data_IF_816501979215
#
_entry.id   IF_816501979215
#
_cell.length_a   1.000
_cell.length_b   1.000
_cell.length_c   1.000
_cell.angle_alpha   90.00
_cell.angle_beta   90.00
_cell.angle_gamma   90.00
#
_symmetry.space_group_name_H-M   'P 1'
#
loop_
_entity.id
_entity.type
_entity.pdbx_description
1 polymer ?
#
# COMPACT_ATOMS: atom_id res chain seq x y z
N UNK A 1 4.07 -14.07 -13.15
CA UNK A 1 4.22 -14.17 -12.41
C UNK A 1 5.27 -15.37 -11.58
N UNK A 2 5.88 -14.50 -10.96
CA UNK A 2 7.01 -15.44 -10.05
C UNK A 2 6.73 -15.33 -8.75
N UNK A 3 6.82 -16.22 -7.93
CA UNK A 3 6.94 -16.52 -6.47
C UNK A 3 8.26 -16.80 -5.91
N UNK A 4 8.79 -15.56 -4.68
CA UNK A 4 10.20 -15.64 -4.57
C UNK A 4 9.40 -15.93 -3.12
N UNK A 5 10.64 -16.03 -2.12
CA UNK A 5 10.86 -16.12 -0.91
C UNK A 5 11.50 -15.27 0.00
N UNK A 6 11.76 -14.46 -0.44
CA UNK A 6 11.70 -13.05 -0.42
C UNK A 6 12.02 -11.84 -0.71
N UNK A 7 11.60 -10.59 -0.57
CA UNK A 7 11.28 -9.49 -1.30
C UNK A 7 12.20 -8.54 -0.57
N UNK A 8 13.36 -7.51 -1.09
CA UNK A 8 14.09 -6.27 -0.37
C UNK A 8 13.17 -4.97 -0.40
N UNK A 9 12.06 -5.15 -0.63
CA UNK A 9 10.94 -4.28 -0.41
C UNK A 9 10.50 -3.75 0.79
N UNK A 10 10.81 -2.63 1.81
CA UNK A 10 10.11 -2.24 2.52
C UNK A 10 8.60 -2.04 2.32
N UNK A 11 8.04 -2.25 2.92
CA UNK A 11 6.21 -2.18 2.52
C UNK A 11 5.21 -2.12 4.02
N UNK A 12 4.04 -2.05 3.48
CA UNK A 12 3.07 -1.76 4.70
C UNK A 12 2.15 -3.06 4.37
N UNK A 13 1.49 -3.19 5.46
CA UNK A 13 0.23 -4.03 5.25
C UNK A 13 -1.26 -3.11 6.05
N UNK A 14 -2.45 -2.66 5.67
CA UNK A 14 -3.74 -2.62 5.99
C UNK A 14 -4.34 -3.16 7.00
N UNK A 15 -5.17 -3.34 8.20
CA UNK A 15 -5.24 -3.81 8.83
C UNK A 15 -6.80 -4.24 8.56
N UNK A 16 -7.66 -3.21 7.93
CA UNK A 16 -8.79 -3.17 7.74
C UNK A 16 -9.08 -2.61 6.25
N UNK A 17 -7.93 -2.20 5.45
CA UNK A 17 -8.22 -0.97 4.22
C UNK A 17 -7.54 -2.12 2.95
N UNK A 18 -9.01 -2.25 2.17
CA UNK A 18 -8.60 -2.63 0.52
C UNK A 18 -8.01 -1.11 0.14
N UNK A 19 -7.00 -1.33 -0.71
CA UNK A 19 -6.00 -0.02 -1.68
C UNK A 19 -6.31 -0.86 -3.08
N UNK A 20 -6.32 0.32 -3.66
CA UNK A 20 -6.47 -0.03 -4.90
C UNK A 20 -5.56 1.39 -5.41
N UNK A 21 -4.44 1.18 -5.75
CA UNK A 21 -3.66 1.98 -7.07
C UNK A 21 -4.27 1.71 -8.36
N UNK A 22 -3.93 3.05 -8.77
CA UNK A 22 -4.44 3.53 -10.57
C UNK A 22 -2.96 4.03 -11.14
N UNK A 23 -1.73 3.82 -11.71
CA UNK A 23 -0.94 3.99 -12.21
C UNK A 23 -1.25 5.32 -13.33
N UNK A 24 -0.79 6.39 -12.81
CA UNK A 24 -1.09 7.67 -13.70
C UNK A 24 0.19 7.74 -14.55
N UNK A 25 1.35 7.94 -13.89
CA UNK A 25 2.32 7.42 -15.05
C UNK A 25 4.12 7.06 -14.34
N UNK A 26 4.38 6.65 -15.23
CA UNK A 26 5.78 5.97 -15.03
C UNK A 26 5.21 4.55 -14.58
N UNK A 27 6.85 3.75 -14.20
CA UNK A 27 6.86 2.40 -13.91
C UNK A 27 7.53 1.85 -12.32
N UNK A 28 6.93 0.73 -12.07
CA UNK A 28 7.91 0.44 -10.87
C UNK A 28 7.60 -1.23 -10.65
N UNK A 29 8.36 -1.58 -10.06
CA UNK A 29 8.72 -3.53 -9.21
C UNK A 29 7.46 -3.40 -8.14
N UNK A 30 5.91 -3.87 -8.40
CA UNK A 30 5.17 -3.81 -7.02
C UNK A 30 5.55 -5.08 -6.55
N UNK A 31 5.36 -5.28 -5.34
CA UNK A 31 6.12 -6.59 -4.78
C UNK A 31 4.43 -6.41 -3.49
N UNK A 32 3.79 -7.67 -3.72
CA UNK A 32 2.49 -8.00 -3.09
C UNK A 32 2.47 -9.31 -2.58
N UNK A 33 1.56 -9.18 -1.10
CA UNK A 33 1.97 -10.55 -0.61
C UNK A 33 2.90 -11.21 0.17
N UNK A 34 3.49 -12.41 0.82
CA UNK A 34 4.54 -12.72 2.02
C UNK A 34 3.90 -11.94 3.45
N UNK A 35 4.85 -12.09 4.29
CA UNK A 35 4.43 -11.10 5.62
C UNK A 35 5.51 -9.63 5.94
N UNK A 36 4.99 -9.25 7.11
CA UNK A 36 5.99 -7.71 7.52
C UNK A 36 6.66 -8.83 8.69
N UNK A 37 8.28 -8.37 8.56
CA UNK A 37 8.84 -8.85 9.33
C UNK A 37 9.46 -7.94 9.69
N UNK A 38 9.57 -8.22 11.41
CA UNK A 38 9.86 -7.16 12.35
C UNK A 38 9.42 -5.95 12.60
N UNK A 39 7.66 -5.81 12.10
CA UNK A 39 7.37 -5.07 11.65
C UNK A 39 7.03 -3.20 12.88
N UNK A 40 6.77 -2.28 12.33
CA UNK A 40 6.18 -0.94 13.53
C UNK A 40 4.95 -0.54 12.96
N UNK A 41 4.15 -0.75 14.26
CA UNK A 41 2.80 -0.84 13.78
C UNK A 41 2.59 0.84 14.02
N UNK A 42 1.46 1.45 13.72
CA UNK A 42 0.64 2.66 13.44
C UNK A 42 0.38 2.88 14.60
N UNK A 43 0.39 3.77 15.47
CA UNK A 43 -0.25 4.62 16.50
C UNK A 43 -2.02 3.91 17.11
N UNK A 44 -2.11 3.77 17.84
CA UNK A 44 -4.07 3.30 18.19
C UNK A 44 -5.23 3.97 17.23
N UNK A 45 -4.90 5.44 16.75
CA UNK A 45 -5.33 6.45 15.60
C UNK A 45 -4.87 5.69 14.22
N UNK A 46 -4.33 4.69 13.68
CA UNK A 46 -3.43 4.76 12.35
C UNK A 46 -2.63 6.30 11.86
N UNK A 47 -1.93 5.74 10.79
CA UNK A 47 -1.79 7.09 9.93
C UNK A 47 -2.86 8.13 8.94
N UNK A 48 -3.16 9.18 9.54
CA UNK A 48 -4.34 9.85 9.18
C UNK A 48 -5.08 9.32 8.35
N UNK A 49 -4.73 8.81 6.87
CA UNK A 49 -5.38 7.90 5.75
C UNK A 49 -5.05 6.86 5.31
N UNK A 50 -4.29 6.14 6.12
CA UNK A 50 -4.00 4.45 6.29
C UNK A 50 -4.73 3.53 7.39
N UNK A 51 -5.31 4.24 8.21
CA UNK A 51 -5.74 3.66 9.48
C UNK A 51 -4.66 2.53 9.98
N UNK A 52 -5.22 2.00 10.79
CA UNK A 52 -4.11 0.74 11.55
C UNK A 52 -3.46 -0.10 10.69
N UNK A 53 -2.06 0.03 10.68
CA UNK A 53 -1.55 -0.36 9.36
C UNK A 53 0.11 -1.43 10.55
N UNK A 54 0.55 -2.17 9.85
CA UNK A 54 2.13 -2.64 10.20
C UNK A 54 3.38 -2.14 9.06
N UNK A 55 4.29 -1.44 8.85
CA UNK A 55 5.45 -1.27 8.45
C UNK A 55 6.45 -2.01 8.81
N UNK A 56 7.31 -2.29 7.36
CA UNK A 56 8.53 -2.77 7.44
C UNK A 56 9.03 -3.74 6.31
N UNK A 57 9.78 -4.93 6.48
CA UNK A 57 10.51 -5.75 5.18
C UNK A 57 9.54 -6.66 4.98
N UNK A 58 9.20 -6.49 3.66
CA UNK A 58 8.52 -7.97 3.28
C UNK A 58 9.00 -9.18 2.96
N UNK A 59 8.78 -9.85 3.90
CA UNK A 59 9.36 -11.54 3.84
C UNK A 59 8.41 -12.69 3.20
N UNK A 60 8.60 -13.65 2.75
CA UNK A 60 7.97 -15.15 2.54
C UNK A 60 7.41 -14.80 1.13
N UNK A 61 6.60 -16.20 1.15
CA UNK A 61 5.76 -15.99 -0.20
C UNK A 61 5.59 -14.67 -1.18
N UNK A 62 6.14 -14.27 -2.09
CA UNK A 62 5.31 -12.93 -2.66
C UNK A 62 5.14 -13.19 -3.82
N UNK A 63 4.92 -12.37 -4.68
CA UNK A 63 4.26 -11.39 -6.35
C UNK A 63 4.94 -10.51 -6.87
N UNK A 64 6.36 -10.50 -6.96
CA UNK A 64 7.10 -9.09 -7.64
C UNK A 64 6.08 -9.21 -9.21
N UNK A 65 5.77 -7.99 -9.60
CA UNK A 65 5.77 -7.40 -11.08
C UNK A 65 5.93 -5.92 -11.20
N UNK A 66 6.54 -5.96 -12.58
CA UNK A 66 6.26 -4.47 -12.68
C UNK A 66 4.94 -3.98 -13.66
N UNK A 67 5.17 -3.12 -12.81
CA UNK A 67 3.50 -1.96 -13.61
C UNK A 67 3.53 -0.81 -14.22
N UNK A 68 2.72 -0.27 -14.54
CA UNK A 68 3.24 0.86 -15.82
C UNK A 68 1.71 1.58 -15.33
N UNK A 69 2.05 2.80 -16.17
CA UNK A 69 0.85 3.54 -16.22
C UNK A 69 -0.52 2.93 -16.82
N UNK A 70 -1.74 3.11 -16.52
CA UNK A 70 -2.87 2.52 -16.57
C UNK A 70 -3.16 1.10 -16.13
N UNK A 71 -2.29 0.88 -15.59
CA UNK A 71 -2.28 -0.76 -14.43
C UNK A 71 -3.66 -0.28 -13.50
N UNK A 72 -4.23 -1.12 -13.22
CA UNK A 72 -4.77 -0.86 -11.75
C UNK A 72 -4.76 -2.24 -10.70
N UNK A 73 -4.30 -1.40 -9.95
CA UNK A 73 -4.23 -2.71 -8.60
C UNK A 73 -4.74 -2.59 -7.53
N UNK A 74 -5.50 -3.99 -7.31
CA UNK A 74 -6.26 -4.22 -6.06
C UNK A 74 -5.39 -4.84 -4.83
N UNK A 75 -5.21 -4.18 -3.43
CA UNK A 75 -4.69 -4.56 -3.31
C UNK A 75 -5.33 -5.21 -1.50
N UNK A 76 -5.80 -6.58 -1.31
CA UNK A 76 -7.03 -6.34 -0.53
C UNK A 76 -6.35 -6.18 0.74
N UNK A 77 -7.14 -5.71 1.89
CA UNK A 77 -6.79 -5.97 3.39
C UNK A 77 -6.13 -7.20 4.08
N UNK A 78 -4.78 -6.65 4.66
CA UNK A 78 -4.17 -7.35 5.45
C UNK A 78 -2.51 -8.04 4.49
N UNK A 79 -3.00 -7.25 3.11
CA UNK A 79 -1.75 -7.76 2.00
C UNK A 79 -0.42 -6.90 2.09
N UNK A 80 0.81 -7.49 2.51
CA UNK A 80 1.78 -6.61 2.49
C UNK A 80 1.47 -6.27 1.11
N UNK A 81 2.23 -5.10 1.08
CA UNK A 81 2.66 -4.45 -0.62
C UNK A 81 3.71 -3.00 -0.21
N UNK A 82 4.91 -2.84 -1.44
CA UNK A 82 5.76 -2.02 -1.45
C UNK A 82 6.29 -2.08 -2.70
N UNK A 83 7.15 -1.43 -3.29
CA UNK A 83 7.58 -0.58 -4.43
C UNK A 83 9.39 -1.54 -4.07
N UNK A 84 9.96 -2.71 -5.04
CA UNK A 84 11.62 -3.25 -4.46
C UNK A 84 11.65 -2.41 -5.32
N UNK A 85 11.51 -1.84 -6.25
CA UNK A 85 12.47 -0.86 -7.50
C UNK A 85 11.47 0.28 -8.64
N UNK A 86 11.98 1.33 -8.34
CA UNK A 86 11.27 2.52 -8.80
C UNK A 86 12.98 3.38 -10.03
N UNK A 87 13.16 2.99 -10.97
CA UNK A 87 13.93 3.30 -11.85
C UNK A 87 14.11 4.67 -12.32
N UNK A 88 12.95 5.79 -12.44
CA UNK A 88 13.03 6.51 -12.18
C UNK A 88 11.68 6.98 -11.73
N UNK A 89 10.59 7.08 -11.89
CA UNK A 89 9.20 7.45 -11.05
C UNK A 89 8.37 6.51 -11.02
N UNK A 90 7.46 6.54 -9.73
CA UNK A 90 5.70 5.92 -10.42
C UNK A 90 4.97 7.12 -9.46
N UNK A 91 3.66 7.34 -10.90
CA UNK A 91 2.95 8.39 -10.06
C UNK A 91 1.59 7.81 -9.76
N UNK A 92 0.84 7.39 -8.82
CA UNK A 92 -0.54 6.65 -8.79
C UNK A 92 -1.40 7.31 -8.26
N UNK A 93 -3.04 7.16 -8.05
CA UNK A 93 -4.32 7.43 -7.53
C UNK A 93 -4.21 5.98 -6.41
N UNK A 94 -3.81 6.45 -4.83
CA UNK A 94 -4.33 5.05 -3.84
C UNK A 94 -5.53 5.67 -3.78
N UNK A 95 -6.78 4.98 -3.69
CA UNK A 95 -8.08 4.51 -3.06
C UNK A 95 -8.18 3.51 -1.96
N UNK A 96 -8.85 4.22 -1.15
CA UNK A 96 -8.90 3.47 0.34
C UNK A 96 -10.02 3.56 0.78
N UNK A 97 -11.27 2.93 0.26
CA UNK A 97 -12.64 3.14 1.05
C UNK A 97 -12.18 2.27 2.49
N UNK A 98 -12.94 3.24 3.17
CA UNK A 98 -12.92 3.13 5.07
C UNK A 98 -14.54 2.63 5.09
N UNK A 99 -15.29 0.97 4.68
CA UNK A 99 -16.35 0.72 5.44
C UNK A 99 -16.86 0.52 7.06
N UNK A 100 -15.27 0.04 7.28
CA UNK A 100 -15.10 0.23 9.17
C UNK A 100 -15.30 1.75 9.87
N UNK A 101 -14.87 2.34 9.17
CA UNK A 101 -14.27 3.89 9.83
C UNK A 101 -13.45 3.41 10.83
N UNK A 102 -12.54 3.01 10.27
CA UNK A 102 -11.18 3.29 10.73
C UNK A 102 -9.70 4.28 10.92
N UNK A 103 -10.10 5.12 9.77
CA UNK A 103 -9.77 6.29 9.68
C UNK A 103 -10.47 7.56 10.40
N UNK A 104 -10.06 8.48 11.33
CA UNK A 104 -10.55 9.11 11.67
C UNK A 104 -10.62 10.45 10.53
N UNK A 105 -12.49 11.02 10.74
CA UNK A 105 -13.10 12.07 9.79
C UNK A 105 -12.50 12.73 9.40
N UNK A 106 -11.17 12.53 8.34
CA UNK A 106 -10.44 13.82 7.83
C UNK A 106 -11.09 14.13 6.20
N UNK A 107 -11.07 15.89 6.66
CA UNK A 107 -11.92 16.29 5.49
C UNK A 107 -10.41 17.45 4.91
N UNK A 108 -10.41 17.69 3.61
CA UNK A 108 -9.48 18.52 3.11
C UNK A 108 -9.89 19.83 3.75
N UNK A 109 -8.98 20.88 4.34
CA UNK A 109 -9.56 22.18 4.61
C UNK A 109 -9.80 22.91 3.29
N UNK A 110 -8.84 22.56 2.23
CA UNK A 110 -9.33 23.83 1.06
C UNK A 110 -11.03 23.06 0.54
N UNK A 111 -11.72 22.20 0.80
CA UNK A 111 -12.75 21.70 0.05
C UNK A 111 -13.79 22.18 1.65
N UNK A 112 -13.57 22.32 2.74
CA UNK A 112 -14.37 22.88 3.58
C UNK A 112 -14.92 23.99 3.60
N UNK A 113 -15.66 24.49 2.89
CA UNK A 113 -16.90 25.87 2.65
C UNK A 113 -17.30 26.27 4.20
N UNK A 114 -16.90 27.26 4.78
CA UNK A 114 -17.36 27.76 6.00
C UNK A 114 -18.90 28.45 5.48
#
# INVERSE_FOLDING_TARGET
MTTGTSSAAGGIAHDGQTETYIITSGSGTLVTGGQILNGNRSNPGGGILNGPSCSGDITGTVVSRVVYEGDVIIIPATVPHGWSNIPDHVDYLSVRPDPKRLITDYRNPAIVIN
#
